data_IF_035437662383
#
_entry.id   IF_035437662383
#
_cell.length_a   1.000
_cell.length_b   1.000
_cell.length_c   1.000
_cell.angle_alpha   90.00
_cell.angle_beta   90.00
_cell.angle_gamma   90.00
#
_symmetry.space_group_name_H-M   'P 1'
#
loop_
_entity.id
_entity.type
_entity.pdbx_description
1 polymer ?
#
# COMPACT_ATOMS: atom_id res chain seq x y z
N UNK A 1 -1.81 15.31 15.10
CA UNK A 1 -2.56 14.00 14.97
C UNK A 1 -3.10 13.90 13.31
N UNK A 2 -3.74 13.07 12.86
CA UNK A 2 -4.35 13.08 11.82
C UNK A 2 -5.40 11.94 11.62
N UNK A 3 -6.50 11.85 10.45
CA UNK A 3 -7.65 10.89 10.48
C UNK A 3 -7.36 9.99 8.93
N UNK A 4 -8.03 9.05 9.31
CA UNK A 4 -7.71 7.83 8.12
C UNK A 4 -8.43 8.41 6.96
N UNK A 5 -9.17 9.51 7.00
CA UNK A 5 -9.69 10.45 6.29
C UNK A 5 -8.87 11.22 5.50
N UNK A 6 -8.21 12.03 6.26
CA UNK A 6 -7.16 13.12 6.28
C UNK A 6 -6.01 12.27 5.53
N UNK A 7 -5.41 11.18 5.99
CA UNK A 7 -4.37 10.70 5.22
C UNK A 7 -4.98 10.53 3.73
N UNK A 8 -6.37 9.64 3.59
CA UNK A 8 -6.62 8.96 2.26
C UNK A 8 -6.65 10.33 1.43
N UNK A 9 -7.35 11.63 1.67
CA UNK A 9 -6.98 12.93 1.26
C UNK A 9 -5.66 13.20 0.85
N UNK A 10 -4.96 12.98 1.52
CA UNK A 10 -3.26 13.38 1.06
C UNK A 10 -2.51 12.40 0.03
N UNK A 11 -3.27 11.21 0.35
CA UNK A 11 -2.95 10.20 -0.45
C UNK A 11 -3.45 10.17 -1.81
N UNK A 12 -4.63 10.80 -2.31
CA UNK A 12 -5.14 10.82 -3.36
C UNK A 12 -4.58 12.14 -4.37
N UNK A 13 -3.99 13.10 -3.74
CA UNK A 13 -3.56 14.21 -4.31
C UNK A 13 -1.99 13.93 -4.24
N UNK A 14 -1.64 13.00 -3.68
CA UNK A 14 0.03 12.49 -3.89
C UNK A 14 0.35 11.66 -4.95
N UNK A 15 -0.88 11.16 -5.28
CA UNK A 15 -0.65 9.84 -6.47
C UNK A 15 -0.81 10.10 -7.83
N UNK A 16 -0.99 11.89 -7.75
CA UNK A 16 -1.55 12.48 -9.06
C UNK A 16 0.28 12.60 -9.62
N UNK A 17 0.55 12.73 -8.73
CA UNK A 17 2.11 13.20 -8.82
C UNK A 17 3.00 12.15 -9.25
N UNK A 18 3.32 11.90 -10.49
CA UNK A 18 3.79 10.76 -11.51
C UNK A 18 5.57 10.49 -10.63
N UNK A 19 6.45 11.31 -10.08
CA UNK A 19 7.70 10.50 -9.11
C UNK A 19 6.93 10.05 -7.94
N UNK A 20 6.00 10.72 -7.01
CA UNK A 20 5.68 9.96 -5.83
C UNK A 20 5.07 8.21 -6.54
N UNK A 21 4.11 8.85 -7.24
CA UNK A 21 3.58 7.00 -8.09
C UNK A 21 4.58 6.28 -7.92
N UNK A 22 5.69 6.63 -9.23
CA UNK A 22 6.80 5.55 -9.11
C UNK A 22 7.41 4.97 -7.88
N UNK A 23 7.88 5.85 -6.76
CA UNK A 23 8.25 5.66 -5.80
C UNK A 23 7.46 4.89 -4.61
N UNK A 24 6.02 4.89 -4.57
CA UNK A 24 5.32 4.47 -3.92
C UNK A 24 4.45 2.84 -4.30
N UNK A 25 4.96 2.71 -5.85
CA UNK A 25 4.49 1.26 -6.53
C UNK A 25 6.06 0.72 -6.72
N UNK A 26 7.08 1.31 -6.54
CA UNK A 26 8.38 0.30 -6.36
C UNK A 26 8.29 -0.42 -4.86
N UNK A 27 8.51 -1.58 -5.12
CA UNK A 27 9.07 -3.01 -4.31
C UNK A 27 10.13 -2.65 -3.62
N UNK A 28 11.43 -2.16 -4.60
CA UNK A 28 12.49 -1.75 -3.78
C UNK A 28 13.15 -0.77 -5.15
N UNK A 29 14.02 0.06 -4.63
CA UNK A 29 14.97 0.87 -5.23
C UNK A 29 16.80 0.57 -4.73
N UNK A 30 17.50 0.47 -6.16
CA UNK A 30 19.17 0.64 -5.73
C UNK A 30 19.80 1.43 -6.31
N UNK A 31 20.60 2.41 -5.43
CA UNK A 31 21.53 3.06 -5.90
C UNK A 31 22.98 3.15 -6.51
N UNK A 32 23.08 3.78 -6.85
CA UNK A 32 24.45 3.20 -7.43
C UNK A 32 25.75 3.46 -6.37
N UNK A 33 26.64 2.64 -6.67
CA UNK A 33 27.96 2.70 -6.14
C UNK A 33 28.31 4.31 -5.53
N UNK A 34 28.92 4.39 -4.39
CA UNK A 34 29.74 5.38 -3.94
C UNK A 34 31.00 5.07 -3.28
N UNK A 35 31.92 6.04 -2.89
CA UNK A 35 33.08 6.06 -2.03
C UNK A 35 33.14 4.98 -0.84
N UNK A 36 31.93 5.42 -0.07
CA UNK A 36 31.38 4.81 1.40
C UNK A 36 30.80 3.40 0.79
N UNK A 37 29.74 3.41 0.00
CA UNK A 37 29.01 2.11 -0.66
C UNK A 37 29.05 1.75 -2.07
N UNK A 38 30.07 0.98 -2.33
CA UNK A 38 30.99 0.33 -3.69
C UNK A 38 29.89 -0.01 -4.19
N UNK A 39 29.11 -1.11 -3.62
CA UNK A 39 28.26 -2.04 -4.20
C UNK A 39 26.42 -1.29 -4.22
N UNK A 40 26.56 0.44 -3.88
CA UNK A 40 25.13 0.92 -3.69
C UNK A 40 24.95 0.48 -2.30
N UNK A 41 23.29 1.16 -1.96
CA UNK A 41 22.72 0.41 -1.06
C UNK A 41 20.84 0.57 -1.67
N UNK A 42 20.06 -0.69 -1.38
CA UNK A 42 18.68 -1.25 -1.90
C UNK A 42 18.36 -0.87 -0.62
N UNK A 43 16.97 -0.13 -0.92
CA UNK A 43 15.79 0.20 0.01
C UNK A 43 14.23 -0.52 -0.13
N UNK A 44 13.91 -1.05 0.28
CA UNK A 44 12.89 -1.98 0.55
C UNK A 44 11.78 -1.51 0.76
N UNK A 45 10.44 -1.19 -0.14
CA UNK A 45 9.16 -1.02 0.61
C UNK A 45 8.87 -2.04 1.70
N UNK A 46 8.68 -1.44 2.84
CA UNK A 46 7.93 -1.97 4.20
C UNK A 46 6.84 -2.93 3.50
N UNK A 47 5.52 -2.29 2.49
CA UNK A 47 4.59 -3.02 2.44
C UNK A 47 4.66 -4.21 2.00
N UNK A 48 5.39 -4.06 0.51
CA UNK A 48 5.73 -5.33 -0.93
C UNK A 48 6.68 -6.25 0.14
N UNK A 49 7.86 -5.83 0.80
CA UNK A 49 8.30 -6.77 1.68
C UNK A 49 8.14 -7.80 2.31
N UNK A 50 6.47 -7.35 3.19
CA UNK A 50 5.72 -7.95 3.70
C UNK A 50 4.61 -8.57 3.05
N UNK A 51 4.19 -7.94 2.10
CA UNK A 51 3.01 -8.49 0.56
C UNK A 51 3.81 -9.30 -0.40
N UNK A 52 3.67 -11.15 0.08
CA UNK A 52 3.90 -11.50 -0.97
C UNK A 52 3.21 -11.77 -2.34
N UNK A 53 2.11 -11.77 -2.71
CA UNK A 53 1.32 -11.41 -3.53
C UNK A 53 0.60 -10.02 -3.96
N UNK A 54 0.73 -9.32 -4.37
CA UNK A 54 -0.31 -8.41 -4.67
C UNK A 54 -1.65 -7.94 -5.55
N UNK A 55 -2.20 -9.48 -5.65
CA UNK A 55 -3.15 -9.85 -6.81
C UNK A 55 -4.34 -9.75 -5.22
N UNK A 56 -5.13 -9.11 -5.80
CA UNK A 56 -6.59 -9.28 -5.07
C UNK A 56 -7.40 -9.67 -6.64
N UNK A 57 -8.87 -10.17 -5.68
CA UNK A 57 -10.13 -10.61 -6.58
C UNK A 57 -10.31 -9.54 -7.72
N UNK A 58 -10.28 -9.60 -8.97
CA UNK A 58 -10.64 -8.37 -9.92
C UNK A 58 -9.55 -7.57 -10.21
N UNK A 59 -8.09 -7.73 -9.06
CA UNK A 59 -7.42 -6.70 -9.40
C UNK A 59 -6.09 -6.42 -9.13
N UNK A 60 -5.31 -5.35 -8.10
CA UNK A 60 -3.79 -5.82 -7.58
C UNK A 60 -3.79 -4.14 -6.78
N UNK A 61 -3.42 -4.70 -5.56
CA UNK A 61 -2.69 -4.02 -4.87
C UNK A 61 -1.51 -3.01 -5.37
N UNK A 62 -1.28 -1.34 -5.91
CA UNK A 62 -0.62 -1.17 -6.67
C UNK A 62 0.76 -0.48 -5.92
N UNK A 63 0.25 0.48 -4.64
CA UNK A 63 1.45 0.63 -3.77
C UNK A 63 1.05 0.82 -2.52
N UNK A 64 1.86 1.37 -1.19
CA UNK A 64 1.10 1.79 0.07
C UNK A 64 2.42 1.74 0.98
N UNK A 65 2.07 2.43 2.49
CA UNK A 65 3.21 3.05 3.10
C UNK A 65 2.73 2.50 4.43
N UNK A 66 3.18 1.33 4.98
CA UNK A 66 3.20 1.10 6.73
C UNK A 66 3.70 2.50 7.49
N UNK A 67 2.92 1.91 8.56
CA UNK A 67 3.62 3.18 9.89
C UNK A 67 2.92 2.15 10.75
N UNK A 68 3.82 2.42 12.28
CA UNK A 68 4.14 1.64 13.37
C UNK A 68 4.49 2.79 14.41
N UNK A 69 3.70 3.44 15.75
CA UNK A 69 3.94 3.73 16.71
C UNK A 69 3.04 2.83 17.83
N UNK A 70 3.63 3.06 19.09
CA UNK A 70 2.74 1.97 20.37
C UNK A 70 1.41 2.99 20.30
N UNK A 71 1.28 4.05 20.03
CA UNK A 71 0.31 4.60 20.36
C UNK A 71 -0.81 4.27 19.14
N UNK A 72 -0.56 4.62 17.95
CA UNK A 72 -1.15 4.30 16.58
C UNK A 72 -1.63 3.24 15.93
N UNK A 73 -0.80 2.08 17.17
CA UNK A 73 -0.81 0.72 16.41
C UNK A 73 -0.32 0.79 14.67
N UNK A 74 -0.81 -0.64 14.24
CA UNK A 74 -0.19 -0.80 13.42
C UNK A 74 -1.03 -0.33 11.78
N UNK A 75 -0.30 0.49 10.95
CA UNK A 75 -1.01 1.42 9.90
C UNK A 75 -0.84 1.31 8.73
N UNK A 76 -1.53 1.81 7.57
CA UNK A 76 -1.20 1.74 5.99
C UNK A 76 -2.05 2.52 5.66
N UNK A 77 -1.90 3.20 4.53
CA UNK A 77 -2.13 3.69 3.37
C UNK A 77 -1.38 3.30 2.33
N UNK A 78 -2.63 2.56 1.44
CA UNK A 78 -2.61 2.21 0.70
C UNK A 78 -3.68 2.16 -1.05
N UNK A 79 -3.09 1.87 -2.10
CA UNK A 79 -4.05 2.19 -3.28
C UNK A 79 -4.26 0.68 -4.05
N UNK A 80 -5.23 0.08 -4.33
CA UNK A 80 -5.53 -0.43 -5.93
C UNK A 80 -6.17 -0.41 -6.95
N UNK A 81 -6.04 -1.10 -8.03
CA UNK A 81 -6.79 -1.11 -8.97
C UNK A 81 -7.74 -2.39 -9.12
N UNK A 82 -9.41 -2.61 -9.00
CA UNK A 82 -9.71 -3.48 -9.09
C UNK A 82 -10.83 -2.88 -9.96
N UNK A 83 -11.10 -4.02 -11.42
CA UNK A 83 -12.32 -3.85 -11.99
C UNK A 83 -11.77 -2.42 -12.93
N UNK A 84 -10.27 -2.39 -12.94
CA UNK A 84 -10.39 -1.19 -13.74
C UNK A 84 -10.47 0.52 -13.02
N UNK A 85 -10.76 0.48 -11.78
CA UNK A 85 -11.30 1.79 -10.79
C UNK A 85 -10.29 1.66 -9.82
N UNK A 86 -9.49 2.86 -9.48
CA UNK A 86 -8.56 2.95 -8.13
C UNK A 86 -9.34 3.19 -6.66
N UNK A 87 -8.80 2.58 -6.15
CA UNK A 87 -9.32 2.73 -5.16
C UNK A 87 -8.49 2.89 -3.11
N UNK A 88 -8.90 3.66 -2.99
CA UNK A 88 -7.97 4.35 -1.53
C UNK A 88 -8.25 3.56 -0.32
N UNK A 89 -6.94 3.12 0.41
CA UNK A 89 -7.72 2.23 2.18
C UNK A 89 -6.90 2.63 2.62
N UNK A 90 -7.51 3.70 3.94
CA UNK A 90 -6.33 3.96 5.05
C UNK A 90 -7.00 2.99 6.27
N UNK A 91 -5.85 2.43 6.70
CA UNK A 91 -6.01 1.62 7.84
C UNK A 91 -5.46 2.16 9.54
N UNK A 92 -5.96 1.90 10.58
CA UNK A 92 -5.02 2.59 11.71
C UNK A 92 -5.20 1.99 12.75
N UNK A 93 -4.64 1.64 13.71
CA UNK A 93 -5.00 1.22 15.03
C UNK A 93 -4.96 -0.88 14.82
N UNK A 94 -4.58 -1.41 14.17
CA UNK A 94 -4.39 -2.55 13.52
C UNK A 94 -3.59 -3.04 14.86
N UNK A 95 -4.35 -4.14 15.66
CA UNK A 95 -3.90 -4.45 16.75
C UNK A 95 -3.24 -6.39 16.73
N UNK A 96 -1.95 -6.37 17.26
CA UNK A 96 -1.32 -8.24 16.74
C UNK A 96 -0.05 -7.68 16.61
N UNK A 97 0.46 -8.65 16.36
CA UNK A 97 2.16 -9.04 15.98
C UNK A 97 2.30 -9.75 14.23
N UNK A 98 3.05 -8.88 13.56
CA UNK A 98 3.19 -9.16 12.34
C UNK A 98 2.87 -8.21 11.40
N UNK A 99 2.05 -8.47 10.60
CA UNK A 99 1.60 -7.78 9.38
C UNK A 99 0.20 -7.78 9.21
N UNK A 100 -1.01 -7.44 10.18
CA UNK A 100 -2.39 -7.51 10.46
C UNK A 100 -2.70 -5.88 9.58
N UNK A 101 -2.37 -5.44 9.47
CA UNK A 101 -2.81 -3.83 8.89
C UNK A 101 -2.77 -4.24 7.04
N UNK A 102 -1.70 -5.27 6.99
CA UNK A 102 -1.29 -5.49 5.48
C UNK A 102 -2.37 -6.73 4.84
N UNK A 103 -2.71 -7.71 6.10
CA UNK A 103 -3.74 -8.37 5.85
C UNK A 103 -4.84 -8.11 6.09
N UNK A 104 -5.74 -7.01 6.80
CA UNK A 104 -6.99 -6.05 6.56
C UNK A 104 -6.79 -5.49 5.41
N UNK A 105 -5.98 -5.21 4.53
CA UNK A 105 -5.94 -4.50 3.48
C UNK A 105 -6.09 -5.22 1.98
N UNK A 106 -5.69 -6.33 1.96
CA UNK A 106 -5.80 -7.84 1.49
C UNK A 106 -7.56 -8.41 1.24
N UNK A 107 -7.74 -8.26 2.41
CA UNK A 107 -9.12 -8.59 2.78
C UNK A 107 -10.35 -7.70 2.22
N UNK A 108 -9.87 -6.52 2.47
CA UNK A 108 -11.05 -5.29 2.11
C UNK A 108 -11.17 -5.47 0.73
N UNK A 109 -9.64 -5.49 0.05
CA UNK A 109 -9.39 -4.86 -1.53
C UNK A 109 -10.32 -6.40 -2.15
N UNK A 110 -10.09 -7.84 -1.85
CA UNK A 110 -10.73 -8.68 -2.31
C UNK A 110 -12.37 -8.45 -1.69
N UNK A 111 -12.87 -8.51 -0.96
CA UNK A 111 -14.05 -8.16 -1.01
C UNK A 111 -15.24 -6.53 -1.70
N UNK A 112 -14.02 -5.72 -1.99
CA UNK A 112 -14.34 -5.20 -3.26
C UNK A 112 -14.28 -5.42 -4.83
N UNK A 113 -13.57 -6.69 -4.66
CA UNK A 113 -13.72 -7.35 -6.06
C UNK A 113 -14.60 -8.18 -6.12
N UNK A 114 -15.35 -9.16 -4.92
CA UNK A 114 -16.33 -9.97 -4.78
C UNK A 114 -17.37 -9.10 -5.13
N UNK A 115 -17.71 -7.55 -4.55
CA UNK A 115 -18.84 -6.70 -4.85
C UNK A 115 -19.09 -6.00 -6.05
N UNK A 116 -17.93 -6.03 -7.16
CA UNK A 116 -18.03 -5.71 -8.16
C UNK A 116 -18.09 -7.02 -8.98
N UNK A 117 -18.00 -7.85 -9.10
CA UNK A 117 -17.80 -9.14 -9.49
C UNK A 117 -19.44 -9.37 -9.77
N UNK A 118 -20.13 -9.25 -8.31
CA UNK A 118 -21.71 -9.44 -8.40
C UNK A 118 -22.52 -8.42 -9.08
N UNK A 119 -21.79 -7.02 -8.66
CA UNK A 119 -22.98 -6.24 -9.50
C UNK A 119 -22.80 -5.92 -10.99
N UNK A 120 -21.57 -6.42 -11.42
CA UNK A 120 -21.09 -6.29 -12.95
C UNK A 120 -21.36 -7.82 -13.63
N UNK A 121 -22.06 -8.67 -13.31
CA UNK A 121 -21.85 -10.06 -13.63
C UNK A 121 -21.35 -10.68 -14.44
N UNK A 122 -19.87 -10.39 -13.41
CA UNK A 122 -18.74 -11.30 -14.20
C UNK A 122 -18.71 -13.08 -13.36
#
# INVERSE_FOLDING_TARGET
YSTAKDIAILLRYAIKNSTFREIIESPYHSTAGTNIHPDGITFYSTMFKNLSDPSVIDGKILGGKTGYTSQAGHCLASFAEIDGVEYILVTAGAAGTGTPHIDDAVKLYNRLGEASSVLYGK
#
